data_IF_288792973783
#
_entry.id   IF_288792973783
#
_cell.length_a   1.000
_cell.length_b   1.000
_cell.length_c   1.000
_cell.angle_alpha   90.00
_cell.angle_beta   90.00
_cell.angle_gamma   90.00
#
_symmetry.space_group_name_H-M   'P 1'
#
loop_
_entity.id
_entity.type
_entity.pdbx_description
1 polymer ?
#
# COMPACT_ATOMS: atom_id res chain seq x y z
N UNK A 1 -10.13 -18.00 13.49
CA UNK A 1 -8.50 -18.51 13.50
C UNK A 1 -7.93 -17.56 12.03
N UNK A 2 -6.76 -16.59 11.98
CA UNK A 2 -6.45 -16.39 11.08
C UNK A 2 -4.94 -16.47 10.73
N UNK A 3 -4.71 -17.12 9.60
CA UNK A 3 -3.59 -16.96 9.84
C UNK A 3 -2.66 -16.19 9.03
N UNK A 4 -1.54 -15.16 9.40
CA UNK A 4 -0.35 -14.16 8.87
C UNK A 4 -1.35 -13.06 9.57
N UNK A 5 -0.33 -11.97 9.74
CA UNK A 5 -1.02 -10.40 10.49
C UNK A 5 -0.32 -9.47 9.68
N UNK A 6 -0.47 -9.76 8.49
CA UNK A 6 -0.10 -8.75 7.36
C UNK A 6 -1.63 -7.69 7.07
N UNK A 7 -1.70 -7.18 5.62
CA UNK A 7 -3.21 -5.96 5.47
C UNK A 7 -3.98 -7.02 5.89
N UNK A 8 -4.37 -8.17 5.04
CA UNK A 8 -5.62 -8.59 4.89
C UNK A 8 -6.26 -9.45 5.95
N UNK A 9 -5.20 -10.29 6.75
CA UNK A 9 -4.90 -10.49 8.09
C UNK A 9 -5.75 -9.53 9.38
N UNK A 10 -4.68 -8.39 9.43
CA UNK A 10 -5.51 -7.01 9.77
C UNK A 10 -6.67 -6.61 10.12
N UNK A 11 -7.01 -6.40 8.65
CA UNK A 11 -8.55 -6.17 8.31
C UNK A 11 -9.73 -6.78 8.22
N UNK A 12 -9.11 -8.51 8.13
CA UNK A 12 -10.18 -9.31 8.89
C UNK A 12 -10.13 -9.27 10.42
N UNK A 13 -8.97 -9.31 10.90
CA UNK A 13 -9.17 -9.44 12.40
C UNK A 13 -10.17 -8.04 12.86
N UNK A 14 -9.88 -6.84 12.38
CA UNK A 14 -10.60 -6.07 12.88
C UNK A 14 -12.09 -6.09 12.25
N UNK A 15 -12.37 -6.09 11.42
CA UNK A 15 -13.69 -6.74 11.06
C UNK A 15 -14.49 -8.10 12.24
N UNK A 16 -13.92 -8.81 12.28
CA UNK A 16 -14.73 -9.84 12.82
C UNK A 16 -14.28 -9.41 14.27
N UNK A 17 -13.37 -8.51 15.05
CA UNK A 17 -13.46 -8.13 16.38
C UNK A 17 -14.52 -6.70 16.37
N UNK A 18 -14.61 -6.25 15.69
CA UNK A 18 -15.58 -5.04 15.28
C UNK A 18 -17.32 -5.66 15.81
N UNK A 19 -17.17 -6.66 15.22
CA UNK A 19 -18.40 -8.14 15.15
C UNK A 19 -18.32 -8.08 16.67
N UNK A 20 -17.98 -8.76 17.65
CA UNK A 20 -17.39 -8.98 18.89
C UNK A 20 -17.06 -10.62 18.41
N UNK A 21 -16.86 -10.85 17.26
CA UNK A 21 -16.06 -13.00 17.92
C UNK A 21 -14.57 -12.31 18.03
N UNK A 22 -14.27 -13.39 19.34
CA UNK A 22 -13.00 -13.66 19.12
C UNK A 22 -12.27 -14.46 18.27
N UNK A 23 -11.13 -13.41 17.97
CA UNK A 23 -10.39 -13.10 16.85
C UNK A 23 -8.69 -14.02 17.32
N UNK A 24 -8.47 -15.26 17.10
CA UNK A 24 -6.70 -15.48 17.14
C UNK A 24 -5.92 -15.19 15.77
N UNK A 25 -5.15 -14.68 15.75
CA UNK A 25 -4.38 -14.39 14.39
C UNK A 25 -2.83 -14.98 15.25
N UNK A 26 -2.06 -16.16 14.18
CA UNK A 26 -0.88 -16.72 14.22
C UNK A 26 -0.30 -15.71 12.92
N UNK A 27 0.84 -15.31 13.97
CA UNK A 27 1.97 -14.71 12.53
C UNK A 27 3.14 -15.35 13.12
N UNK A 28 3.89 -15.72 12.03
CA UNK A 28 4.96 -16.11 11.66
C UNK A 28 6.01 -15.22 12.48
N UNK A 29 5.77 -13.97 11.59
CA UNK A 29 7.13 -12.77 12.04
C UNK A 29 7.30 -12.43 13.45
N UNK A 30 8.18 -11.63 13.99
CA UNK A 30 8.55 -11.17 15.05
C UNK A 30 7.62 -9.72 15.52
N UNK A 31 7.77 -9.24 16.18
CA UNK A 31 7.17 -8.06 16.60
C UNK A 31 8.58 -7.08 16.84
N UNK A 32 8.69 -6.05 15.91
CA UNK A 32 9.58 -5.02 15.86
C UNK A 32 8.75 -3.69 16.36
N UNK A 33 9.77 -3.56 17.23
CA UNK A 33 9.60 -1.87 17.82
C UNK A 33 9.52 -0.79 16.54
N UNK A 34 8.43 0.23 15.95
CA UNK A 34 8.54 1.19 15.61
C UNK A 34 9.77 2.02 15.87
N UNK A 35 10.14 2.08 17.26
CA UNK A 35 10.93 3.58 17.48
C UNK A 35 12.47 2.72 17.14
N UNK A 36 12.70 1.54 16.95
CA UNK A 36 14.15 1.21 16.28
C UNK A 36 14.67 0.97 14.54
N UNK A 37 13.09 1.69 13.68
CA UNK A 37 13.43 2.29 12.67
C UNK A 37 14.12 3.23 12.46
N UNK A 38 15.00 3.03 11.28
CA UNK A 38 16.15 4.05 11.38
C UNK A 38 15.79 4.97 10.14
N UNK A 39 14.25 5.86 9.71
CA UNK A 39 14.05 6.38 8.87
C UNK A 39 13.96 7.78 9.27
N UNK A 40 14.40 8.09 10.48
CA UNK A 40 14.65 9.12 11.18
C UNK A 40 16.09 9.75 11.02
N UNK A 41 16.90 8.68 10.75
CA UNK A 41 18.70 8.46 10.78
C UNK A 41 19.17 9.39 9.46
N UNK A 42 20.16 9.72 9.30
CA UNK A 42 21.02 10.35 8.71
C UNK A 42 21.55 9.49 7.14
N UNK A 43 21.83 8.11 7.96
CA UNK A 43 22.11 7.51 6.68
C UNK A 43 21.37 5.89 6.66
N UNK A 44 19.74 6.29 7.12
CA UNK A 44 18.94 5.06 6.74
C UNK A 44 19.43 4.56 5.85
N UNK A 45 19.58 5.01 4.77
CA UNK A 45 19.64 4.20 3.09
C UNK A 45 20.32 3.10 3.18
N UNK A 46 21.53 3.05 3.86
CA UNK A 46 22.57 2.00 4.36
C UNK A 46 22.01 1.15 5.57
N UNK A 47 21.06 1.18 5.91
CA UNK A 47 20.48 0.63 6.84
C UNK A 47 18.86 -0.60 5.97
N UNK A 48 18.91 0.11 4.99
CA UNK A 48 18.27 -0.89 4.06
C UNK A 48 18.60 -1.76 3.39
N UNK A 49 19.51 -1.93 3.39
CA UNK A 49 20.84 -2.77 2.54
C UNK A 49 21.05 -3.92 3.49
N UNK A 50 20.56 -3.47 4.49
CA UNK A 50 20.95 -4.39 5.51
C UNK A 50 19.96 -5.34 6.50
N UNK A 51 19.47 -5.00 7.76
CA UNK A 51 18.66 -5.81 8.60
C UNK A 51 17.54 -5.46 8.13
N UNK A 52 16.95 -4.28 7.67
CA UNK A 52 15.72 -3.80 7.23
C UNK A 52 15.35 -3.84 5.63
N UNK A 53 16.33 -4.99 5.15
CA UNK A 53 16.15 -5.16 3.67
C UNK A 53 14.75 -5.57 3.33
N UNK A 54 14.35 -5.24 2.68
CA UNK A 54 12.76 -6.02 2.37
C UNK A 54 13.08 -7.40 1.57
N UNK A 55 14.43 -7.52 0.78
CA UNK A 55 15.08 -9.02 0.62
C UNK A 55 15.43 -10.08 1.98
N UNK A 56 15.26 -10.71 1.91
CA UNK A 56 15.55 -12.02 2.88
C UNK A 56 16.47 -12.75 2.56
N UNK A 57 17.15 -12.55 1.56
CA UNK A 57 18.20 -13.06 0.99
C UNK A 57 19.06 -12.09 1.23
N UNK A 58 18.85 -11.08 0.92
CA UNK A 58 19.77 -10.07 1.51
C UNK A 58 20.10 -9.87 3.35
N UNK A 59 18.81 -9.47 3.67
CA UNK A 59 18.43 -9.37 5.47
C UNK A 59 19.10 -10.62 6.01
N UNK A 60 18.82 -11.76 5.99
CA UNK A 60 19.24 -12.98 6.54
C UNK A 60 19.25 -12.96 8.08
N UNK A 61 17.53 -12.93 8.34
CA UNK A 61 17.92 -12.74 10.12
C UNK A 61 17.28 -14.08 10.33
N UNK A 62 17.26 -14.69 10.96
CA UNK A 62 17.23 -16.04 12.22
C UNK A 62 15.84 -16.22 11.93
N UNK A 63 14.90 -15.44 11.78
CA UNK A 63 13.49 -15.78 11.40
C UNK A 63 13.22 -16.10 9.81
N UNK A 64 14.31 -15.08 9.04
CA UNK A 64 14.08 -15.56 7.84
C UNK A 64 14.28 -16.69 7.27
N UNK A 65 13.82 -17.35 5.86
CA UNK A 65 13.93 -18.36 5.40
C UNK A 65 14.10 -17.66 3.56
N UNK A 66 15.13 -18.68 2.97
CA UNK A 66 15.23 -18.22 1.62
C UNK A 66 14.17 -17.97 0.39
N UNK A 67 14.46 -17.41 -0.29
CA UNK A 67 13.37 -17.56 -1.19
C UNK A 67 14.15 -18.05 -2.07
N UNK A 68 13.44 -19.34 -3.15
CA UNK A 68 14.03 -19.57 -3.97
C UNK A 68 12.99 -19.40 -4.81
N UNK A 69 13.97 -18.25 -6.35
CA UNK A 69 13.57 -17.59 -7.33
C UNK A 69 14.34 -17.78 -8.19
N UNK A 70 14.98 -19.00 -8.27
CA UNK A 70 15.88 -19.76 -9.45
C UNK A 70 14.92 -19.49 -10.88
N UNK A 71 14.41 -20.42 -10.84
CA UNK A 71 12.93 -20.33 -12.04
C UNK A 71 12.07 -19.02 -12.45
N UNK A 72 12.04 -18.05 -11.62
CA UNK A 72 11.29 -17.04 -11.53
C UNK A 72 11.87 -15.71 -12.54
N UNK A 73 11.23 -15.00 -13.12
CA UNK A 73 11.40 -13.95 -14.23
C UNK A 73 11.69 -12.49 -13.12
N UNK A 74 11.01 -12.73 -11.52
CA UNK A 74 11.31 -11.60 -10.64
C UNK A 74 11.97 -12.13 -9.42
N UNK A 75 12.92 -11.75 -8.38
CA UNK A 75 12.65 -11.48 -7.24
C UNK A 75 12.24 -11.03 -6.06
N UNK A 76 11.21 -12.48 -5.54
CA UNK A 76 9.94 -11.78 -4.54
C UNK A 76 10.42 -10.84 -3.65
N UNK A 77 9.91 -9.91 -3.03
CA UNK A 77 10.32 -9.11 -1.63
C UNK A 77 9.32 -9.70 -0.61
N UNK A 78 9.90 -9.84 0.58
CA UNK A 78 9.46 -10.17 1.86
C UNK A 78 9.68 -9.97 2.91
N UNK A 79 9.05 -8.84 3.83
CA UNK A 79 9.38 -8.93 4.85
C UNK A 79 9.14 -9.91 6.23
N UNK A 80 9.95 -10.44 6.84
CA UNK A 80 9.23 -11.37 7.67
C UNK A 80 9.02 -10.58 9.29
N UNK A 81 7.65 -10.38 9.44
CA UNK A 81 7.47 -9.62 10.84
C UNK A 81 6.13 -9.64 11.01
N UNK A 82 5.63 -8.81 12.61
CA UNK A 82 3.89 -8.50 12.31
C UNK A 82 3.88 -7.45 11.91
N UNK A 83 2.87 -7.35 10.56
CA UNK A 83 2.71 -6.53 9.53
C UNK A 83 3.12 -6.93 8.42
N UNK A 84 4.19 -7.92 7.94
CA UNK A 84 4.97 -8.32 7.07
C UNK A 84 5.13 -7.05 6.20
N UNK A 85 5.53 -7.23 4.59
CA UNK A 85 5.56 -6.23 4.08
C UNK A 85 5.08 -4.67 4.37
N UNK A 86 4.41 -4.67 4.76
CA UNK A 86 3.59 -3.33 4.90
C UNK A 86 4.13 -2.69 6.47
N UNK A 87 5.20 -2.91 6.79
CA UNK A 87 6.49 -2.05 6.77
C UNK A 87 7.10 -1.01 6.63
N UNK A 88 7.20 -1.84 5.21
CA UNK A 88 8.61 -0.67 4.20
C UNK A 88 7.12 -0.01 3.29
N UNK A 89 6.04 -0.17 4.13
CA UNK A 89 5.19 1.02 3.04
C UNK A 89 5.13 2.22 3.26
N UNK A 90 5.55 2.63 2.04
CA UNK A 90 5.46 4.24 1.32
C UNK A 90 3.95 5.17 1.81
N UNK A 91 3.08 4.66 2.27
CA UNK A 91 1.37 5.08 2.46
C UNK A 91 0.87 5.25 1.36
N UNK A 92 1.31 5.24 -0.06
CA UNK A 92 0.85 5.24 -1.54
C UNK A 92 -0.39 4.41 -1.03
N UNK A 93 -1.75 5.00 -1.76
CA UNK A 93 -2.81 4.78 -1.54
C UNK A 93 -4.06 4.89 -2.69
N UNK A 94 -3.36 5.18 -3.96
CA UNK A 94 -4.24 4.66 -4.74
C UNK A 94 -5.48 3.85 -5.34
N UNK A 95 -7.04 4.10 -5.95
CA UNK A 95 -7.35 3.10 -5.61
C UNK A 95 -7.23 2.78 -7.11
N UNK A 96 -7.86 1.17 -7.64
CA UNK A 96 -7.66 0.69 -8.75
C UNK A 96 -8.32 1.27 -9.76
N UNK A 97 -8.22 1.28 -11.15
CA UNK A 97 -9.68 1.60 -12.40
C UNK A 97 -10.33 0.64 -11.93
N UNK A 98 -11.43 0.97 -12.46
CA UNK A 98 -12.73 -0.40 -13.15
C UNK A 98 -11.84 -1.21 -14.59
N UNK A 99 -10.60 -0.74 -15.06
CA UNK A 99 -10.28 -1.45 -15.72
C UNK A 99 -9.13 -2.12 -15.57
N UNK A 100 -8.49 -2.13 -14.30
CA UNK A 100 -7.78 -3.08 -13.53
C UNK A 100 -8.34 -4.39 -13.64
N UNK A 101 -9.74 -4.64 -13.50
CA UNK A 101 -10.42 -5.33 -13.33
C UNK A 101 -11.20 -6.49 -14.65
N UNK A 102 -10.54 -5.66 -16.00
CA UNK A 102 -11.12 -6.57 -17.15
C UNK A 102 -10.02 -6.29 -17.85
N UNK A 103 -9.07 -6.66 -17.36
CA UNK A 103 -7.58 -6.67 -18.15
C UNK A 103 -7.48 -8.06 -19.52
N UNK A 104 -8.14 -8.99 -18.66
CA UNK A 104 -7.96 -10.07 -20.10
C UNK A 104 -8.77 -9.37 -21.10
N UNK A 105 -10.67 -8.67 -20.27
CA UNK A 105 -11.46 -8.53 -22.01
C UNK A 105 -10.83 -7.19 -22.63
N UNK A 106 -10.15 -6.75 -22.01
CA UNK A 106 -9.75 -4.81 -22.68
C UNK A 106 -8.44 -5.33 -23.28
N UNK A 107 -7.52 -5.77 -22.83
CA UNK A 107 -6.29 -5.84 -23.39
C UNK A 107 -5.14 -7.21 -23.83
N UNK A 108 -6.45 -8.48 -23.32
CA UNK A 108 -6.25 -9.53 -23.94
C UNK A 108 -4.98 -10.15 -22.99
N UNK A 109 -4.39 -9.63 -21.69
CA UNK A 109 -3.61 -10.58 -21.31
C UNK A 109 -4.26 -10.91 -19.79
N UNK A 110 -3.33 -11.39 -18.85
CA UNK A 110 -4.21 -12.20 -17.44
C UNK A 110 -5.31 -12.57 -17.50
N UNK A 111 -6.09 -12.20 -15.98
CA UNK A 111 -7.74 -12.74 -16.20
C UNK A 111 -8.43 -11.34 -16.12
N UNK A 112 -9.54 -11.51 -15.98
CA UNK A 112 -10.32 -10.91 -15.37
C UNK A 112 -10.50 -10.80 -14.41
N UNK A 113 -11.21 -10.16 -13.55
CA UNK A 113 -11.24 -10.27 -11.92
C UNK A 113 -13.09 -10.87 -11.29
N UNK A 114 -13.56 -11.51 -10.65
CA UNK A 114 -14.54 -11.95 -11.03
C UNK A 114 -15.43 -11.11 -10.12
N UNK A 115 -14.47 -10.07 -9.52
CA UNK A 115 -15.41 -9.15 -9.04
C UNK A 115 -15.51 -7.89 -9.73
N UNK A 116 -15.92 -6.83 -10.04
CA UNK A 116 -15.79 -5.38 -10.47
C UNK A 116 -15.31 -4.28 -9.11
N UNK A 117 -15.43 -3.13 -10.28
CA UNK A 117 -15.18 -1.73 -9.17
C UNK A 117 -16.15 -1.57 -8.44
N UNK A 118 -17.14 -1.60 -8.54
CA UNK A 118 -18.62 -0.83 -8.28
C UNK A 118 -18.85 -2.12 -6.79
N UNK A 119 -18.32 -3.23 -7.12
CA UNK A 119 -18.61 -3.72 -5.75
C UNK A 119 -17.52 -3.65 -4.51
N UNK A 120 -16.45 -3.34 -5.08
CA UNK A 120 -15.85 -3.18 -4.16
C UNK A 120 -16.26 -1.31 -3.47
N UNK A 121 -16.34 -0.67 -4.43
CA UNK A 121 -16.25 0.95 -3.87
C UNK A 121 -16.88 1.14 -2.46
N UNK A 122 -17.52 0.29 -2.03
CA UNK A 122 -18.12 0.87 -1.07
C UNK A 122 -17.01 0.46 0.80
N UNK A 123 -16.40 -0.77 -0.10
CA UNK A 123 -16.29 -1.05 0.58
C UNK A 123 -13.91 0.01 0.76
N UNK A 124 -13.65 0.44 -0.33
CA UNK A 124 -12.72 1.39 -0.90
C UNK A 124 -13.53 3.12 0.05
N UNK A 125 -14.81 3.44 0.07
CA UNK A 125 -14.82 4.75 0.83
C UNK A 125 -14.41 4.31 2.15
N UNK A 126 -14.84 3.10 3.02
CA UNK A 126 -14.95 2.42 4.07
C UNK A 126 -13.45 2.69 4.66
N UNK A 127 -12.92 2.36 4.03
CA UNK A 127 -11.29 1.80 3.59
C UNK A 127 -10.18 3.33 4.00
N UNK A 128 -10.84 4.50 2.90
CA UNK A 128 -10.09 5.36 2.96
C UNK A 128 -10.58 6.09 4.12
N UNK A 129 -11.45 6.19 4.68
CA UNK A 129 -11.94 6.98 5.94
C UNK A 129 -11.24 6.47 7.09
N UNK A 130 -10.84 4.70 7.07
CA UNK A 130 -10.17 4.38 8.27
C UNK A 130 -9.09 4.87 8.24
N UNK A 131 -8.24 4.45 7.12
CA UNK A 131 -6.90 5.00 6.90
C UNK A 131 -6.66 6.65 6.95
N UNK A 132 -7.77 7.43 7.21
CA UNK A 132 -7.42 8.72 6.95
C UNK A 132 -6.93 9.42 5.65
N UNK A 133 -7.26 8.70 4.43
CA UNK A 133 -6.26 9.27 3.53
C UNK A 133 -6.49 10.68 2.89
N UNK A 134 -5.12 11.03 2.56
CA UNK A 134 -5.42 12.35 2.26
C UNK A 134 -5.24 12.88 0.39
N UNK A 135 -5.83 13.56 -0.11
CA UNK A 135 -6.02 13.38 -1.49
C UNK A 135 -7.26 15.00 -2.22
N UNK A 136 -7.34 14.71 -3.01
CA UNK A 136 -8.11 15.81 -3.62
C UNK A 136 -9.24 14.80 -4.58
N UNK A 137 -10.86 15.11 -4.02
CA UNK A 137 -11.51 14.46 -4.66
C UNK A 137 -11.88 15.12 -5.99
N UNK A 138 -12.72 14.05 -7.18
CA UNK A 138 -12.98 14.64 -8.17
C UNK A 138 -11.71 14.60 -9.62
N UNK A 139 -10.95 13.98 -9.28
CA UNK A 139 -9.74 13.63 -10.47
C UNK A 139 -10.95 12.68 -11.44
N UNK A 140 -10.97 12.89 -12.90
CA UNK A 140 -11.37 12.72 -13.89
C UNK A 140 -10.74 11.47 -14.61
N UNK A 141 -10.30 11.11 -13.72
CA UNK A 141 -9.88 9.84 -14.38
C UNK A 141 -9.79 8.10 -13.22
N UNK A 142 -11.01 8.84 -12.49
CA UNK A 142 -11.61 7.76 -11.77
C UNK A 142 -13.28 8.10 -11.81
N UNK A 143 -13.79 6.69 -10.71
CA UNK A 143 -15.43 7.09 -11.03
C UNK A 143 -15.35 8.24 -9.40
N UNK A 144 -16.12 8.70 -9.09
CA UNK A 144 -16.70 10.11 -8.22
C UNK A 144 -16.54 9.11 -7.15
N UNK A 145 -15.25 9.81 -6.41
CA UNK A 145 -14.77 9.05 -4.62
C UNK A 145 -15.49 10.46 -3.82
N UNK A 146 -15.92 10.05 -2.64
CA UNK A 146 -16.19 10.46 -1.82
C UNK A 146 -15.36 12.08 -1.09
N UNK A 147 -15.18 12.65 -0.78
CA UNK A 147 -13.85 14.05 -0.39
C UNK A 147 -13.58 13.72 0.91
N UNK A 148 -11.97 13.43 0.31
CA UNK A 148 -11.08 13.63 1.79
C UNK A 148 -10.98 14.06 2.80
N UNK A 149 -10.68 13.69 3.56
CA UNK A 149 -10.68 13.40 4.99
C UNK A 149 -9.60 14.87 5.39
N UNK A 150 -8.26 14.66 4.76
CA UNK A 150 -7.49 16.21 4.67
C UNK A 150 -6.63 16.18 3.40
N UNK A 151 -5.99 17.21 3.11
CA UNK A 151 -5.65 17.86 1.72
C UNK A 151 -4.67 16.85 1.58
N UNK A 152 -4.19 16.87 -0.09
CA UNK A 152 -3.53 16.36 -0.35
C UNK A 152 -1.69 16.49 -0.18
N UNK A 153 -0.70 15.76 -0.27
CA UNK A 153 0.94 16.16 0.19
C UNK A 153 0.71 17.28 -0.84
N UNK A 154 1.50 18.36 0.22
CA UNK A 154 2.04 19.53 -1.02
C UNK A 154 3.11 18.92 -1.92
N UNK A 155 2.92 19.33 -2.89
CA UNK A 155 3.81 19.61 -4.41
C UNK A 155 4.82 19.95 -3.69
N UNK A 156 5.88 19.40 -4.05
CA UNK A 156 7.43 20.21 -3.90
C UNK A 156 7.77 20.88 -4.68
N UNK A 157 9.07 21.38 -5.35
CA UNK A 157 9.53 21.95 -5.95
C UNK A 157 9.67 21.61 -7.56
N UNK A 158 10.32 20.00 -7.51
CA UNK A 158 9.90 19.29 -8.50
C UNK A 158 8.71 19.16 -8.97
N UNK A 159 7.46 17.98 -7.83
CA UNK A 159 6.40 18.11 -8.75
C UNK A 159 5.75 19.43 -9.16
N UNK A 160 5.94 20.34 -8.64
CA UNK A 160 5.49 21.90 -9.55
C UNK A 160 5.70 22.06 -10.35
N UNK A 161 7.03 21.94 -10.87
CA UNK A 161 7.80 22.39 -11.97
C UNK A 161 7.21 20.93 -13.24
N UNK A 162 7.30 19.96 -12.83
CA UNK A 162 6.21 18.86 -13.77
C UNK A 162 4.77 19.15 -13.75
N UNK A 163 4.04 19.53 -13.00
CA UNK A 163 2.63 20.06 -13.19
C UNK A 163 2.39 20.84 -14.34
N UNK A 164 3.26 21.94 -13.88
CA UNK A 164 3.50 22.92 -14.86
C UNK A 164 3.68 22.54 -16.56
N UNK A 165 4.77 21.50 -16.30
CA UNK A 165 4.48 20.33 -17.81
C UNK A 165 3.82 20.07 -18.61
N UNK A 166 2.89 19.39 -17.74
CA UNK A 166 1.61 18.92 -18.09
C UNK A 166 0.84 19.54 -18.29
N UNK A 167 0.35 20.63 -17.60
CA UNK A 167 -0.24 21.81 -17.99
C UNK A 167 0.12 22.08 -19.49
N UNK A 168 1.16 22.80 -19.62
CA UNK A 168 1.78 22.69 -21.28
C UNK A 168 1.36 21.96 -22.32
N UNK A 169 1.33 21.04 -21.79
CA UNK A 169 0.65 19.80 -23.02
C UNK A 169 -0.19 18.75 -22.72
N UNK A 170 -1.12 20.02 -22.21
CA UNK A 170 -2.34 19.43 -21.79
C UNK A 170 -2.93 18.07 -21.04
N UNK A 171 -1.41 17.36 -20.09
CA UNK A 171 -2.13 16.32 -19.66
C UNK A 171 -2.43 16.22 -18.73
N UNK A 172 -3.16 15.23 -18.54
CA UNK A 172 -3.58 14.89 -17.09
C UNK A 172 -2.48 14.57 -16.18
N UNK A 173 -2.95 15.33 -15.21
CA UNK A 173 -2.39 14.79 -13.69
C UNK A 173 -3.23 15.32 -12.43
N UNK A 174 -2.75 14.81 -11.25
CA UNK A 174 -3.18 14.58 -10.11
C UNK A 174 -2.87 14.57 -8.85
N UNK A 175 -2.45 15.01 -7.50
CA UNK A 175 -2.54 14.81 -6.72
C UNK A 175 -2.46 13.29 -6.59
N UNK A 176 -1.52 12.47 -5.81
CA UNK A 176 -1.55 11.58 -5.60
C UNK A 176 -2.46 11.03 -4.09
N UNK A 177 -3.22 10.49 -3.92
CA UNK A 177 -4.44 9.70 -2.59
C UNK A 177 -3.10 9.20 -1.53
N UNK A 178 -2.91 9.99 -0.55
CA UNK A 178 -1.94 9.26 0.51
C UNK A 178 -2.46 8.81 1.67
N UNK A 179 -2.10 7.33 2.56
CA UNK A 179 -2.51 7.51 4.14
C UNK A 179 -1.88 8.10 5.10
N UNK A 180 -1.27 9.17 5.21
CA UNK A 180 -0.68 10.31 5.33
C UNK A 180 -1.70 11.47 6.02
N UNK A 181 -1.36 11.67 7.40
CA UNK A 181 -2.20 12.96 8.26
C UNK A 181 -1.20 13.97 7.71
N UNK A 182 -2.18 14.85 6.96
CA UNK A 182 -1.59 16.29 6.42
C UNK A 182 -1.80 17.26 6.88
N UNK A 183 -2.33 17.29 8.06
CA UNK A 183 -3.03 18.17 9.15
C UNK A 183 -2.48 18.20 10.80
N UNK A 184 -2.35 18.87 11.43
CA UNK A 184 -1.98 19.01 12.37
C UNK A 184 -2.95 19.12 13.46
#
# INVERSE_FOLDING_TARGET
LIIGGGTSGAAVAWSLASAGMDVLCLEQGSWIDPWTYPTDQDDWELHYNTDYSPDPNVRKLPVDYPVNDEDSPISPLMYNAVGGSTIHWSAHFPRFHPSDFRVRSLDGVADDWPITYHELEPFFDMNDRIMGVAGIAGDPAYPKKADRQTPPIPLGKTGQVMARGFDKLGWHWWPADSAINTVE
#
